data_IF_599018757290
#
_entry.id   IF_599018757290
#
_cell.length_a   1.000
_cell.length_b   1.000
_cell.length_c   1.000
_cell.angle_alpha   90.00
_cell.angle_beta   90.00
_cell.angle_gamma   90.00
#
_symmetry.space_group_name_H-M   'P 1'
#
loop_
_entity.id
_entity.type
_entity.pdbx_description
1 polymer ?
#
# COMPACT_ATOMS: atom_id res chain seq x y z
N UNK A 1 27.14 -101.27 9.21
CA UNK A 1 28.30 -100.11 8.70
C UNK A 1 27.03 -98.76 8.38
N UNK A 2 26.80 -98.43 9.71
CA UNK A 2 25.94 -97.36 9.27
C UNK A 2 26.50 -96.03 8.48
N UNK A 3 25.68 -95.12 7.34
CA UNK A 3 26.34 -93.97 6.89
C UNK A 3 24.94 -93.20 7.35
N UNK A 4 25.52 -92.19 8.13
CA UNK A 4 24.31 -91.22 8.53
C UNK A 4 24.58 -90.09 7.71
N UNK A 5 23.73 -89.95 6.91
CA UNK A 5 23.51 -87.98 5.80
C UNK A 5 22.75 -87.11 6.69
N UNK A 6 23.67 -86.01 6.87
CA UNK A 6 23.13 -84.89 7.39
C UNK A 6 22.72 -83.84 6.37
N UNK A 7 21.53 -83.82 6.62
CA UNK A 7 20.49 -82.48 5.72
C UNK A 7 20.96 -81.10 6.55
N UNK A 8 21.30 -80.40 5.52
CA UNK A 8 21.51 -79.18 5.82
C UNK A 8 19.94 -78.12 5.25
N UNK A 9 19.30 -77.61 6.37
CA UNK A 9 18.45 -76.27 5.72
C UNK A 9 18.82 -75.38 5.67
N UNK A 10 18.52 -74.97 4.45
CA UNK A 10 19.12 -73.48 4.17
C UNK A 10 17.69 -72.38 4.57
N UNK A 11 17.91 -71.82 5.59
CA UNK A 11 16.82 -70.62 5.81
C UNK A 11 17.14 -69.52 5.10
N UNK A 12 16.56 -69.28 4.13
CA UNK A 12 16.48 -67.90 2.99
C UNK A 12 15.82 -67.11 3.82
N UNK A 13 15.95 -66.16 4.97
CA UNK A 13 15.23 -65.14 5.61
C UNK A 13 15.10 -63.92 4.17
N UNK A 14 13.54 -63.60 3.98
CA UNK A 14 13.09 -62.54 2.96
C UNK A 14 13.32 -60.84 3.83
N UNK A 15 14.84 -60.55 3.05
CA UNK A 15 15.06 -58.71 3.91
C UNK A 15 13.71 -57.92 3.45
N UNK A 16 12.76 -57.97 3.98
CA UNK A 16 11.83 -56.84 4.01
C UNK A 16 12.22 -55.58 4.18
N UNK A 17 12.64 -54.97 3.01
CA UNK A 17 12.39 -53.46 2.84
C UNK A 17 11.36 -52.46 3.14
N UNK A 18 11.61 -51.80 4.05
CA UNK A 18 9.89 -51.14 5.05
C UNK A 18 10.41 -50.35 4.16
N UNK A 19 9.97 -49.76 3.37
CA UNK A 19 9.72 -48.31 2.66
C UNK A 19 8.99 -47.67 3.63
N UNK A 20 9.81 -46.51 4.72
CA UNK A 20 9.12 -45.31 4.95
C UNK A 20 8.35 -44.30 4.10
N UNK A 21 7.29 -44.38 3.90
CA UNK A 21 6.48 -43.43 3.09
C UNK A 21 6.49 -42.27 4.02
N UNK A 22 7.67 -41.17 4.01
CA UNK A 22 7.97 -40.11 4.72
C UNK A 22 6.46 -38.97 3.88
N UNK A 23 5.18 -39.05 4.48
CA UNK A 23 3.98 -38.35 4.18
C UNK A 23 4.56 -37.04 5.16
N UNK A 24 4.95 -36.20 3.65
CA UNK A 24 5.46 -34.57 4.41
C UNK A 24 3.90 -33.93 4.35
N UNK A 25 3.53 -33.83 6.02
CA UNK A 25 2.75 -33.20 6.24
C UNK A 25 2.94 -31.68 5.79
N UNK A 26 2.27 -31.33 4.50
CA UNK A 26 2.47 -29.66 4.30
C UNK A 26 1.21 -29.49 5.38
N UNK A 27 1.87 -28.64 6.54
CA UNK A 27 1.26 -27.75 7.38
C UNK A 27 0.78 -26.59 5.94
N UNK A 28 -0.10 -26.20 5.94
CA UNK A 28 -0.90 -24.89 5.10
C UNK A 28 -0.64 -23.90 5.73
N UNK A 29 0.63 -23.03 5.38
CA UNK A 29 1.38 -21.98 5.85
C UNK A 29 -0.01 -20.87 6.21
N UNK A 30 -0.19 -20.64 7.16
CA UNK A 30 -1.01 -19.65 7.96
C UNK A 30 -0.93 -18.54 7.12
N UNK A 31 -2.10 -18.06 6.62
CA UNK A 31 -2.45 -17.19 5.59
C UNK A 31 -2.14 -15.82 6.69
N UNK A 32 -0.78 -14.91 6.41
CA UNK A 32 -0.66 -13.50 7.16
C UNK A 32 -1.74 -12.89 6.95
N UNK A 33 -2.14 -12.32 7.80
CA UNK A 33 -3.43 -11.18 8.32
C UNK A 33 -3.08 -9.72 8.26
N UNK A 34 -3.24 -9.01 7.26
CA UNK A 34 -2.31 -7.55 7.09
C UNK A 34 -3.34 -6.75 7.21
N UNK A 35 -3.39 -5.41 8.11
CA UNK A 35 -3.49 -4.33 8.39
C UNK A 35 -3.77 -3.46 7.33
N UNK A 36 -3.99 -2.55 6.89
CA UNK A 36 -4.09 -1.58 5.85
C UNK A 36 -4.80 -0.20 6.21
N UNK A 37 -4.75 0.72 6.23
CA UNK A 37 -5.10 2.28 6.37
C UNK A 37 -6.39 2.59 5.37
N UNK A 38 -5.90 2.86 4.42
CA UNK A 38 -6.56 3.45 3.11
C UNK A 38 -6.93 2.27 2.07
N UNK A 39 -7.54 2.22 1.00
CA UNK A 39 -8.02 1.77 0.37
C UNK A 39 -6.40 1.41 -1.00
N UNK A 40 -6.01 2.26 -0.74
CA UNK A 40 -4.61 2.92 -2.04
C UNK A 40 -3.20 1.75 -1.17
N UNK A 41 -3.57 2.27 0.34
CA UNK A 41 -1.73 0.96 1.11
C UNK A 41 -2.70 -0.27 1.15
N UNK A 42 -3.78 -0.94 1.12
CA UNK A 42 -4.28 -1.88 1.08
C UNK A 42 -4.36 -2.89 -0.21
N UNK A 43 -4.12 -1.86 -1.34
CA UNK A 43 -4.41 -2.30 -2.72
C UNK A 43 -2.52 -2.59 -3.38
N UNK A 44 -1.81 -1.63 -2.91
CA UNK A 44 -0.52 -2.08 -2.61
C UNK A 44 -0.23 -2.80 -1.94
N UNK A 45 -0.45 -3.09 -0.99
CA UNK A 45 0.33 -4.80 0.12
C UNK A 45 -0.75 -5.64 -0.83
N UNK A 46 -1.67 -6.02 -0.81
CA UNK A 46 -2.65 -7.18 -1.81
C UNK A 46 -1.97 -7.65 -2.70
N UNK A 47 -1.41 -6.38 -3.98
CA UNK A 47 -0.50 -6.84 -4.97
C UNK A 47 0.73 -7.48 -5.12
N UNK A 48 1.43 -6.74 -4.10
CA UNK A 48 2.56 -7.51 -3.58
C UNK A 48 2.55 -8.81 -2.84
N UNK A 49 2.00 -8.96 -1.52
CA UNK A 49 1.92 -10.34 -0.90
C UNK A 49 0.58 -11.10 -2.12
N UNK A 50 -0.17 -11.14 -2.55
CA UNK A 50 -1.01 -12.17 -3.39
C UNK A 50 -1.87 -12.77 -2.74
N UNK A 51 -1.51 -14.43 -3.26
CA UNK A 51 -2.73 -14.93 -2.16
C UNK A 51 -2.26 -15.28 -0.73
N UNK A 52 -0.73 -14.96 -0.64
CA UNK A 52 -0.36 -15.36 0.92
C UNK A 52 -0.57 -13.99 1.79
N UNK A 53 -1.59 -13.65 1.89
CA UNK A 53 -1.81 -12.84 2.46
C UNK A 53 -3.47 -12.35 2.53
N UNK A 54 -4.09 -12.27 3.05
CA UNK A 54 -5.47 -11.45 3.65
C UNK A 54 -5.23 -9.84 4.23
N UNK A 55 -5.41 -9.04 3.57
CA UNK A 55 -5.49 -7.67 3.67
C UNK A 55 -6.56 -7.07 4.24
N UNK A 56 -6.95 -6.39 5.30
CA UNK A 56 -7.90 -5.92 5.47
C UNK A 56 -7.87 -4.17 5.67
N UNK A 57 -8.78 -3.33 5.26
CA UNK A 57 -8.52 -2.11 4.76
C UNK A 57 -9.34 -1.60 6.23
N UNK A 58 -8.88 -0.59 6.99
CA UNK A 58 -9.78 -0.04 7.85
C UNK A 58 -10.81 0.81 7.34
N UNK A 59 -10.32 1.98 6.29
CA UNK A 59 -10.98 2.94 5.41
C UNK A 59 -11.23 2.24 4.19
N UNK A 60 -12.71 2.42 4.09
CA UNK A 60 -13.47 1.61 3.09
C UNK A 60 -13.15 3.10 1.81
N UNK A 61 -14.00 2.96 0.37
CA UNK A 61 -14.01 3.91 -0.45
C UNK A 61 -14.75 4.76 0.38
N UNK A 62 -14.68 6.43 -0.02
CA UNK A 62 -15.71 7.55 0.55
C UNK A 62 -15.07 7.62 1.98
N UNK A 63 -14.04 7.27 2.15
CA UNK A 63 -13.74 7.66 3.95
C UNK A 63 -12.59 8.56 3.56
N UNK A 64 -12.47 9.94 4.62
CA UNK A 64 -11.69 10.63 4.72
C UNK A 64 -10.63 10.45 5.69
N UNK A 65 -8.96 10.11 5.02
CA UNK A 65 -8.44 9.44 6.50
C UNK A 65 -7.78 10.85 7.03
N UNK A 66 -8.11 12.14 6.69
CA UNK A 66 -7.33 12.91 7.78
C UNK A 66 -8.33 12.99 9.05
N UNK A 67 -9.86 13.09 8.64
CA UNK A 67 -10.68 12.71 9.86
C UNK A 67 -10.92 11.87 10.77
N UNK A 68 -10.35 10.85 9.85
CA UNK A 68 -10.93 9.30 10.63
C UNK A 68 -10.30 8.78 12.05
N UNK A 69 -11.62 8.55 12.44
CA UNK A 69 -11.33 8.18 14.40
C UNK A 69 -11.82 6.72 13.91
N UNK A 70 -10.65 6.00 14.36
CA UNK A 70 -10.66 4.30 15.05
C UNK A 70 -11.34 3.96 15.66
N UNK A 71 -12.12 3.11 15.34
CA UNK A 71 -13.63 2.16 16.01
C UNK A 71 -12.95 1.25 16.94
N UNK A 72 -13.77 0.58 17.67
CA UNK A 72 -13.29 -0.61 18.25
C UNK A 72 -13.18 -1.82 17.68
N UNK A 73 -13.72 -2.01 16.68
CA UNK A 73 -13.41 -3.07 15.90
C UNK A 73 -12.56 -2.86 14.55
N UNK A 74 -11.68 -1.49 14.64
CA UNK A 74 -10.32 -1.18 13.78
C UNK A 74 -9.51 -1.17 14.73
N UNK A 75 -9.34 -1.36 16.62
CA UNK A 75 -8.44 -1.76 17.29
C UNK A 75 -8.12 -3.19 17.74
N UNK A 76 -9.16 -3.71 17.37
CA UNK A 76 -9.20 -5.24 17.32
C UNK A 76 -8.64 -6.15 15.78
N UNK A 77 -9.05 -5.21 14.80
CA UNK A 77 -8.04 -5.59 13.34
C UNK A 77 -6.56 -5.06 13.06
N UNK A 78 -5.61 -4.22 13.44
CA UNK A 78 -4.78 -3.75 14.01
C UNK A 78 -4.28 -4.78 14.63
N UNK A 79 -4.72 -4.51 16.43
CA UNK A 79 -3.84 -5.39 17.07
C UNK A 79 -3.90 -7.48 16.54
N UNK A 80 -4.88 -7.72 15.83
CA UNK A 80 -4.88 -9.19 15.53
C UNK A 80 -3.78 -9.32 14.45
N UNK A 81 -3.74 -8.17 13.79
CA UNK A 81 -3.11 -8.24 12.29
C UNK A 81 -0.92 -8.62 12.84
N UNK A 82 -0.73 -9.62 11.65
CA UNK A 82 0.45 -9.76 12.03
C UNK A 82 1.54 -8.73 11.54
N UNK A 83 0.84 -7.70 10.23
CA UNK A 83 1.67 -6.52 9.82
C UNK A 83 0.99 -5.44 9.88
N UNK A 84 0.95 -4.42 9.83
CA UNK A 84 0.52 -3.28 9.45
C UNK A 84 0.77 -2.03 8.37
N UNK A 85 0.56 -2.06 7.60
CA UNK A 85 1.20 -0.66 6.61
C UNK A 85 -0.20 0.26 6.92
N UNK A 86 0.25 1.46 6.79
CA UNK A 86 -0.33 3.38 6.61
C UNK A 86 0.38 3.98 5.47
N UNK A 87 -0.49 4.61 5.44
CA UNK A 87 0.40 6.21 4.25
C UNK A 87 1.47 6.55 4.81
N UNK A 88 1.35 7.31 6.07
CA UNK A 88 2.32 8.14 6.89
C UNK A 88 2.50 9.49 5.76
N UNK A 89 3.43 10.31 6.51
CA UNK A 89 3.89 12.11 6.20
C UNK A 89 2.05 12.72 6.27
N UNK A 90 1.90 11.90 7.91
CA UNK A 90 0.08 12.87 8.62
C UNK A 90 -0.75 12.64 7.72
N UNK A 91 -1.04 11.81 6.57
CA UNK A 91 -2.27 11.58 6.30
C UNK A 91 -3.56 10.85 6.98
N UNK A 92 -3.30 9.88 8.07
CA UNK A 92 -4.02 9.23 9.19
C UNK A 92 -4.22 9.89 10.36
N UNK A 93 -4.00 11.34 10.31
CA UNK A 93 -4.28 12.23 11.22
C UNK A 93 -4.04 11.55 12.66
N UNK A 94 -5.29 11.21 13.46
CA UNK A 94 -5.33 11.10 15.01
C UNK A 94 -4.68 9.27 14.81
N UNK A 95 -5.17 8.50 13.72
CA UNK A 95 -4.71 7.30 14.13
C UNK A 95 -3.09 7.12 13.83
N UNK A 96 -2.07 8.01 13.62
CA UNK A 96 -0.55 8.09 13.80
C UNK A 96 -0.41 7.67 15.17
N UNK A 97 -0.79 8.14 15.72
CA UNK A 97 -0.52 8.18 17.33
C UNK A 97 -0.98 6.97 17.93
N UNK A 98 -1.67 5.92 17.48
CA UNK A 98 -2.05 4.49 17.61
C UNK A 98 -1.12 3.80 17.26
N UNK A 99 -0.99 3.65 16.01
CA UNK A 99 -0.19 2.96 15.34
C UNK A 99 1.56 3.19 15.91
N UNK A 100 1.89 4.55 16.09
CA UNK A 100 3.13 4.73 16.78
C UNK A 100 3.10 3.73 18.34
N UNK A 101 1.79 4.08 19.05
CA UNK A 101 2.34 2.76 19.99
C UNK A 101 2.09 1.82 20.13
N UNK A 102 1.75 1.12 19.11
CA UNK A 102 1.65 -0.25 18.56
C UNK A 102 2.83 -0.41 17.93
N UNK A 103 3.88 0.34 17.01
CA UNK A 103 5.38 -0.05 16.35
C UNK A 103 5.76 0.02 18.21
N UNK A 104 6.11 1.14 19.04
CA UNK A 104 6.48 0.55 19.97
C UNK A 104 6.53 -0.23 20.91
N UNK A 105 5.80 -1.67 20.36
CA UNK A 105 5.09 -2.83 21.48
C UNK A 105 5.53 -3.92 20.41
N UNK A 106 7.03 -3.77 19.58
CA UNK A 106 7.11 -4.49 19.21
C UNK A 106 5.70 -4.86 18.23
N UNK A 107 5.03 -4.88 17.87
CA UNK A 107 4.16 -4.90 16.65
C UNK A 107 4.60 -4.30 14.61
N UNK A 108 5.23 -5.20 14.19
CA UNK A 108 5.23 -4.47 12.83
C UNK A 108 4.44 -3.75 12.37
N UNK A 109 4.72 -2.51 11.99
CA UNK A 109 3.99 -0.90 11.41
C UNK A 109 4.81 0.02 10.39
N UNK A 110 4.69 -0.51 9.41
CA UNK A 110 5.51 0.06 8.51
C UNK A 110 4.66 1.76 7.42
N UNK A 111 5.15 2.83 7.48
CA UNK A 111 4.71 3.59 6.71
C UNK A 111 5.46 3.89 5.16
N UNK A 112 3.93 3.59 4.20
CA UNK A 112 4.80 2.20 2.90
C UNK A 112 5.89 4.05 2.06
N UNK A 113 5.44 5.22 2.64
CA UNK A 113 5.98 6.24 1.87
C UNK A 113 7.57 6.29 2.59
N UNK A 114 7.88 5.30 3.82
CA UNK A 114 9.24 5.44 4.09
C UNK A 114 10.62 5.30 3.05
N UNK A 115 10.02 4.66 2.01
CA UNK A 115 11.14 4.17 1.12
C UNK A 115 11.20 5.97 -0.41
N UNK A 116 10.03 6.23 -0.10
CA UNK A 116 10.38 8.25 -0.89
C UNK A 116 11.44 8.74 -0.85
N UNK A 117 12.46 8.82 -1.26
CA UNK A 117 13.07 9.72 -1.51
C UNK A 117 13.03 11.28 -1.19
N UNK A 118 12.92 11.63 0.22
CA UNK A 118 12.47 12.85 0.59
C UNK A 118 12.84 14.16 -0.21
N UNK A 119 13.53 14.57 -1.19
CA UNK A 119 14.05 15.19 -2.30
C UNK A 119 12.85 15.46 -3.11
N UNK A 120 12.01 14.33 -3.52
CA UNK A 120 11.12 14.01 -4.42
C UNK A 120 9.39 14.49 -3.83
N UNK A 121 9.55 14.06 -2.57
CA UNK A 121 8.53 15.33 -1.61
C UNK A 121 7.89 16.80 -1.61
N UNK A 122 7.02 17.00 -1.92
CA UNK A 122 6.40 17.99 -2.02
C UNK A 122 6.21 18.76 -0.65
N UNK A 123 6.59 19.66 -0.37
CA UNK A 123 6.46 20.41 0.93
C UNK A 123 6.02 22.20 0.55
N UNK A 124 4.25 22.07 0.30
CA UNK A 124 3.72 23.03 0.55
C UNK A 124 3.70 24.27 1.30
N UNK A 125 4.03 25.69 0.86
CA UNK A 125 3.83 26.43 1.97
C UNK A 125 2.84 26.67 2.98
N UNK A 126 1.75 26.32 3.22
CA UNK A 126 0.32 25.83 3.85
C UNK A 126 0.58 24.85 4.36
N UNK A 127 1.52 24.04 4.54
CA UNK A 127 1.69 22.77 5.22
C UNK A 127 3.17 22.77 5.89
N UNK A 128 3.61 23.73 6.37
CA UNK A 128 4.70 24.02 6.76
C UNK A 128 5.40 22.93 7.66
N UNK A 129 6.38 22.79 7.31
CA UNK A 129 7.50 21.26 8.30
C UNK A 129 6.78 19.83 7.81
N UNK A 130 5.62 19.83 7.10
CA UNK A 130 4.87 18.43 6.63
C UNK A 130 5.15 18.05 4.95
N UNK A 131 5.30 17.25 4.72
CA UNK A 131 4.77 17.04 3.28
C UNK A 131 4.04 16.81 2.51
N UNK A 132 3.42 17.22 1.54
CA UNK A 132 2.00 16.66 0.96
C UNK A 132 1.88 14.82 1.06
N UNK A 133 1.19 14.61 1.82
CA UNK A 133 0.84 13.02 1.58
C UNK A 133 0.07 12.34 0.54
N UNK A 134 -0.36 12.45 -0.33
CA UNK A 134 -0.97 12.38 -1.64
C UNK A 134 -0.05 11.89 -2.66
N UNK A 135 0.80 10.60 -2.32
CA UNK A 135 1.96 10.45 -2.95
C UNK A 135 1.59 9.46 -4.00
N UNK A 136 0.47 9.18 -3.94
CA UNK A 136 -0.20 7.82 -4.90
C UNK A 136 -0.82 8.31 -6.21
N UNK A 137 -1.09 9.92 -6.07
CA UNK A 137 -1.26 10.61 -7.52
C UNK A 137 -0.31 10.65 -8.66
N UNK A 138 0.74 10.49 -8.43
CA UNK A 138 2.05 10.05 -9.21
C UNK A 138 2.52 8.51 -9.18
N UNK A 139 2.10 7.57 -10.07
CA UNK A 139 2.42 6.37 -10.00
C UNK A 139 3.78 6.19 -10.13
N UNK A 140 5.07 6.84 -10.54
CA UNK A 140 5.97 7.11 -10.32
C UNK A 140 6.77 6.73 -8.72
N UNK A 141 5.90 7.78 -7.92
CA UNK A 141 6.40 8.43 -6.65
C UNK A 141 5.83 7.12 -5.73
N UNK A 142 4.68 6.49 -6.35
CA UNK A 142 3.97 5.15 -5.07
C UNK A 142 4.86 4.42 -5.80
N UNK A 143 5.27 3.80 -7.15
CA UNK A 143 6.42 2.97 -6.74
C UNK A 143 7.45 2.77 -5.89
N UNK A 144 8.02 3.97 -5.63
CA UNK A 144 9.02 3.86 -4.23
C UNK A 144 8.43 2.85 -3.12
N UNK A 145 7.08 2.90 -2.61
CA UNK A 145 6.33 2.28 -1.78
C UNK A 145 6.40 0.92 -1.64
N UNK A 146 6.86 0.23 -2.93
CA UNK A 146 6.70 -1.14 -3.08
C UNK A 146 8.07 -1.93 -2.23
N UNK A 147 9.11 -0.86 -2.07
CA UNK A 147 10.56 -1.31 -1.21
C UNK A 147 9.98 -1.69 -0.40
N UNK A 148 9.18 -0.56 0.57
CA UNK A 148 8.83 -1.06 2.18
C UNK A 148 7.71 -2.11 2.82
N UNK A 149 6.96 -2.41 1.43
CA UNK A 149 5.95 -3.33 1.94
C UNK A 149 6.69 -5.11 1.55
N UNK A 150 7.62 -4.73 0.47
CA UNK A 150 8.51 -6.09 -0.25
C UNK A 150 9.20 -6.86 0.72
N UNK A 151 10.07 -5.79 1.69
CA UNK A 151 10.87 -5.76 2.86
C UNK A 151 10.56 -6.05 3.97
N UNK A 152 9.08 -5.57 4.24
CA UNK A 152 8.53 -5.59 5.61
C UNK A 152 7.71 -7.12 5.24
N UNK A 153 6.96 -7.60 4.13
CA UNK A 153 6.94 -9.16 4.11
C UNK A 153 7.54 -10.14 4.05
N UNK A 154 9.24 -9.36 3.65
CA UNK A 154 9.93 -10.30 3.91
C UNK A 154 10.63 -10.74 4.63
N UNK A 155 10.83 -9.53 5.93
CA UNK A 155 11.08 -9.82 7.51
C UNK A 155 9.98 -10.62 7.94
N UNK A 156 8.94 -10.77 8.01
CA UNK A 156 7.63 -11.32 8.47
C UNK A 156 7.88 -12.98 7.89
N UNK A 157 7.61 -13.18 6.82
CA UNK A 157 7.72 -14.88 5.89
C UNK A 157 8.80 -14.50 4.86
N UNK A 158 10.05 -14.79 5.32
CA UNK A 158 11.51 -14.88 4.77
C UNK A 158 10.86 -16.23 3.79
N UNK A 159 10.48 -17.11 4.29
CA UNK A 159 10.63 -18.33 3.12
C UNK A 159 9.94 -17.88 1.38
N UNK A 160 9.20 -16.86 1.85
CA UNK A 160 8.59 -16.62 0.58
C UNK A 160 9.12 -14.88 -0.34
N UNK A 161 10.14 -14.47 0.44
CA UNK A 161 10.50 -13.13 0.22
C UNK A 161 11.01 -13.19 -1.64
N UNK A 162 10.98 -14.19 -2.18
CA UNK A 162 11.53 -13.95 -3.51
C UNK A 162 10.41 -13.73 -4.13
N UNK A 163 9.42 -14.42 -4.06
CA UNK A 163 7.66 -14.52 -4.38
C UNK A 163 7.66 -12.52 -4.77
N UNK A 164 7.48 -12.48 -2.84
CA UNK A 164 7.37 -10.90 -2.89
C UNK A 164 8.32 -9.74 -3.73
N UNK A 165 9.49 -10.14 -3.78
CA UNK A 165 10.21 -9.32 -4.62
C UNK A 165 9.72 -9.37 -5.93
N UNK A 166 9.70 -10.64 -6.80
CA UNK A 166 9.03 -10.69 -8.37
C UNK A 166 7.51 -10.38 -8.14
N UNK A 167 6.92 -10.22 -7.30
CA UNK A 167 5.42 -9.28 -7.81
C UNK A 167 5.15 -7.87 -7.32
N UNK A 168 6.40 -7.42 -6.57
CA UNK A 168 6.74 -5.93 -6.11
C UNK A 168 7.54 -5.67 -8.01
N UNK A 169 8.29 -6.23 -7.94
CA UNK A 169 9.11 -5.68 -9.47
C UNK A 169 7.65 -5.54 -10.89
N UNK A 170 6.71 -6.26 -10.76
CA UNK A 170 5.60 -6.47 -11.32
C UNK A 170 4.45 -5.60 -10.89
N UNK A 171 4.49 -5.51 -10.03
CA UNK A 171 3.52 -4.04 -9.99
C UNK A 171 4.34 -2.75 -10.12
N UNK A 172 5.81 -2.74 -9.93
CA UNK A 172 6.33 -1.64 -10.28
C UNK A 172 6.15 -1.02 -11.67
N UNK A 173 6.78 -2.41 -12.86
CA UNK A 173 6.40 -2.38 -14.24
C UNK A 173 4.75 -1.92 -14.14
N UNK A 174 4.10 -2.10 -13.74
CA UNK A 174 2.57 -1.99 -13.97
C UNK A 174 2.44 -0.14 -13.83
N UNK A 175 2.89 0.36 -12.57
CA UNK A 175 2.67 1.71 -12.30
C UNK A 175 3.48 2.72 -13.07
N UNK A 176 4.75 2.33 -14.00
CA UNK A 176 5.75 2.47 -14.63
C UNK A 176 4.65 3.39 -16.26
N UNK A 177 4.14 1.44 -16.37
CA UNK A 177 3.19 1.90 -17.88
C UNK A 177 2.10 2.64 -17.49
N UNK A 178 1.59 2.55 -15.99
CA UNK A 178 0.54 3.66 -15.54
C UNK A 178 0.86 4.94 -16.33
N UNK A 179 1.94 5.73 -15.41
CA UNK A 179 2.40 7.02 -15.76
C UNK A 179 2.41 6.98 -16.98
N UNK A 180 3.13 6.39 -18.18
CA UNK A 180 3.29 6.40 -19.38
C UNK A 180 1.82 6.65 -20.59
N UNK A 181 1.00 5.61 -19.91
CA UNK A 181 -0.49 6.06 -20.51
C UNK A 181 -0.95 7.31 -20.14
N UNK A 182 -1.03 7.59 -18.82
CA UNK A 182 -1.37 8.83 -18.30
C UNK A 182 -0.64 9.78 -19.30
N UNK A 183 0.70 10.32 -19.49
CA UNK A 183 1.34 11.02 -20.09
C UNK A 183 0.84 10.68 -21.79
N UNK A 184 0.39 9.98 -22.19
CA UNK A 184 0.21 9.66 -23.71
C UNK A 184 -1.34 9.95 -23.91
N UNK A 185 -2.19 9.93 -23.01
CA UNK A 185 -3.96 10.53 -22.65
C UNK A 185 -3.75 11.60 -22.40
N UNK A 186 -3.06 12.64 -21.42
CA UNK A 186 -3.55 14.10 -20.95
C UNK A 186 -2.29 14.71 -22.16
N UNK A 187 -1.60 14.10 -22.85
CA UNK A 187 -1.27 15.00 -23.80
C UNK A 187 -1.86 15.73 -25.11
N UNK A 188 -3.14 15.21 -25.14
CA UNK A 188 -4.31 15.44 -26.14
C UNK A 188 -4.46 17.01 -25.44
N UNK A 189 -4.39 16.61 -23.83
CA UNK A 189 -5.22 18.05 -24.05
C UNK A 189 -4.64 19.26 -23.97
N UNK A 190 -4.94 20.56 -24.49
CA UNK A 190 -4.08 21.60 -24.91
C UNK A 190 -3.75 21.94 -23.33
N UNK A 191 -2.27 22.40 -23.14
CA UNK A 191 -2.02 23.44 -21.72
C UNK A 191 -2.72 24.22 -20.86
N UNK A 192 -3.75 24.81 -21.94
CA UNK A 192 -4.64 25.97 -21.28
C UNK A 192 -5.79 25.45 -20.80
N UNK A 193 -5.62 24.12 -21.10
CA UNK A 193 -6.94 23.05 -20.11
C UNK A 193 -6.84 21.64 -19.31
N UNK A 194 -4.93 22.25 -19.09
CA UNK A 194 -4.81 21.52 -17.97
C UNK A 194 -4.78 22.29 -16.62
N UNK A 195 -5.91 22.31 -16.25
CA UNK A 195 -6.47 22.91 -15.20
C UNK A 195 -7.41 22.24 -14.32
N UNK A 196 -7.13 21.91 -13.20
CA UNK A 196 -7.60 20.90 -12.19
C UNK A 196 -8.10 21.56 -11.21
N UNK A 197 -9.55 21.85 -10.34
CA UNK A 197 -10.07 22.40 -9.41
C UNK A 197 -10.73 21.30 -8.77
N UNK A 198 -10.07 21.20 -7.56
CA UNK A 198 -10.63 20.21 -6.58
C UNK A 198 -11.53 20.71 -5.09
N UNK A 199 -11.90 19.81 -4.57
CA UNK A 199 -12.78 20.23 -3.37
C UNK A 199 -11.45 20.60 -2.37
N UNK A 200 -10.90 19.95 -1.96
CA UNK A 200 -9.29 20.13 -1.57
C UNK A 200 -7.87 19.66 -2.50
N UNK A 201 -6.78 20.26 -1.47
CA UNK A 201 -5.52 20.49 -2.36
C UNK A 201 -4.96 18.86 -2.39
N UNK A 202 -5.27 17.93 -2.58
CA UNK A 202 -4.48 16.65 -2.97
C UNK A 202 -4.24 16.19 -4.09
N UNK A 203 -4.20 17.12 -5.32
CA UNK A 203 -3.97 16.66 -6.52
C UNK A 203 -2.51 17.12 -6.83
N UNK A 204 -1.66 18.00 -6.38
CA UNK A 204 -0.05 18.34 -6.42
C UNK A 204 0.75 17.51 -6.70
N UNK A 205 1.05 16.14 -7.02
CA UNK A 205 1.77 15.32 -7.15
C UNK A 205 1.22 15.14 -8.35
N UNK A 206 -0.01 14.97 -8.80
CA UNK A 206 -0.79 14.62 -10.09
C UNK A 206 -0.48 16.30 -11.08
N UNK A 207 -0.71 17.08 -10.69
CA UNK A 207 -0.40 18.34 -11.34
C UNK A 207 1.29 18.43 -11.63
N UNK A 208 1.96 18.03 -10.65
CA UNK A 208 3.70 17.26 -11.16
C UNK A 208 3.84 16.55 -12.37
N UNK A 209 3.73 15.86 -11.96
CA UNK A 209 3.12 14.57 -13.00
C UNK A 209 3.17 14.74 -14.40
N UNK A 210 1.28 15.04 -14.51
CA UNK A 210 1.13 15.30 -15.77
C UNK A 210 0.96 16.85 -16.29
N UNK A 211 1.71 18.06 -16.20
CA UNK A 211 2.11 18.96 -16.44
C UNK A 211 0.37 20.08 -15.90
N UNK A 212 -0.46 19.92 -14.92
CA UNK A 212 -1.60 20.39 -14.83
C UNK A 212 -1.45 21.39 -13.49
N UNK A 213 -2.15 22.52 -13.89
CA UNK A 213 -2.10 23.56 -12.66
C UNK A 213 -3.20 23.26 -12.06
N UNK A 214 -3.01 22.76 -10.94
CA UNK A 214 -4.01 22.17 -9.97
C UNK A 214 -4.35 23.40 -8.50
N UNK A 215 -5.24 23.09 -8.17
CA UNK A 215 -6.15 24.51 -7.36
C UNK A 215 -7.07 23.53 -6.17
N UNK A 216 -7.10 23.25 -4.95
CA UNK A 216 -7.88 23.33 -4.18
C UNK A 216 -8.65 23.78 -3.72
N UNK A 217 -9.85 23.77 -3.19
CA UNK A 217 -10.67 24.93 -2.04
C UNK A 217 -10.09 24.55 -1.38
N UNK A 218 -10.25 23.49 -0.22
CA UNK A 218 -9.83 23.21 0.66
C UNK A 218 -7.96 22.67 0.78
N UNK A 219 -7.29 23.25 1.70
CA UNK A 219 -6.05 22.83 1.74
C UNK A 219 -6.15 21.49 1.64
N UNK A 220 -4.26 21.34 2.09
CA UNK A 220 -3.85 19.75 2.33
C UNK A 220 -4.49 18.73 3.09
N UNK A 221 -4.99 19.22 4.12
CA UNK A 221 -5.86 18.19 5.30
C UNK A 221 -7.25 19.29 4.68
N UNK A 222 -7.89 18.31 5.23
CA UNK A 222 -9.42 18.29 5.08
C UNK A 222 -9.85 19.16 6.49
N UNK A 223 -9.02 19.22 7.50
CA UNK A 223 -8.75 19.27 9.05
C UNK A 223 -9.27 21.06 9.32
N UNK A 224 -8.93 21.57 7.98
CA UNK A 224 -8.82 23.13 7.97
C UNK A 224 -9.95 23.66 7.24
N UNK A 225 -11.24 24.74 7.19
CA UNK A 225 -12.25 24.65 5.97
C UNK A 225 -11.38 26.19 5.02
N UNK A 226 -11.99 26.45 4.08
CA UNK A 226 -11.18 27.33 3.18
C UNK A 226 -11.48 28.31 3.55
N UNK A 227 -10.75 29.27 3.57
CA UNK A 227 -11.20 31.30 3.86
C UNK A 227 -12.00 31.78 3.15
N UNK A 228 -12.72 32.70 3.52
CA UNK A 228 -13.79 33.48 2.44
C UNK A 228 -12.88 34.39 1.76
N UNK A 229 -12.04 34.55 2.02
CA UNK A 229 -10.77 35.11 1.15
C UNK A 229 -9.93 34.35 -0.13
N UNK A 230 -10.00 33.03 0.25
CA UNK A 230 -9.34 32.33 -0.94
C UNK A 230 -10.40 31.61 -1.48
N UNK A 231 -11.81 31.15 -1.17
CA UNK A 231 -12.75 31.36 -2.04
C UNK A 231 -13.51 32.18 -3.18
N UNK A 232 -13.10 33.27 -2.82
CA UNK A 232 -13.19 34.85 -3.69
C UNK A 232 -12.49 34.76 -4.52
N UNK A 233 -10.97 34.14 -4.42
CA UNK A 233 -10.15 34.23 -5.31
C UNK A 233 -10.09 33.01 -6.08
N UNK A 234 -11.10 32.06 -5.95
CA UNK A 234 -10.91 30.96 -6.58
C UNK A 234 -12.12 31.03 -7.45
N UNK A 235 -12.80 31.67 -7.20
CA UNK A 235 -13.99 31.93 -8.02
C UNK A 235 -13.83 33.35 -9.21
N UNK A 236 -13.13 33.82 -8.91
CA UNK A 236 -12.54 35.02 -9.70
C UNK A 236 -11.71 34.48 -10.91
N UNK A 237 -11.11 33.30 -10.50
CA UNK A 237 -9.90 32.74 -10.99
C UNK A 237 -10.59 31.80 -12.42
N UNK A 238 -12.16 31.23 -11.79
CA UNK A 238 -13.09 30.22 -12.68
C UNK A 238 -13.41 31.08 -13.55
N UNK A 239 -13.91 32.42 -13.23
CA UNK A 239 -14.45 33.11 -14.31
C UNK A 239 -13.41 33.83 -15.22
N UNK A 240 -11.90 34.30 -15.01
CA UNK A 240 -11.31 34.68 -15.78
C UNK A 240 -10.41 33.62 -16.60
N UNK A 241 -10.57 32.67 -16.55
CA UNK A 241 -10.01 31.33 -17.13
C UNK A 241 -11.37 30.62 -17.80
N UNK A 242 -12.50 30.52 -17.60
CA UNK A 242 -13.58 30.28 -18.20
C UNK A 242 -13.56 28.96 -17.88
N UNK A 243 -13.16 28.30 -16.97
CA UNK A 243 -13.12 26.39 -16.15
C UNK A 243 -14.64 26.72 -15.92
N UNK A 244 -14.94 25.35 -16.67
CA UNK A 244 -16.12 24.53 -17.12
C UNK A 244 -16.74 23.28 -15.74
N UNK A 245 -15.85 23.03 -15.07
CA UNK A 245 -15.79 22.36 -13.90
C UNK A 245 -14.72 21.87 -12.79
N UNK A 246 -15.64 21.79 -11.79
CA UNK A 246 -15.05 21.45 -10.83
C UNK A 246 -15.22 19.87 -10.13
N UNK A 247 -14.26 19.40 -9.52
CA UNK A 247 -14.03 18.13 -9.59
C UNK A 247 -14.18 17.83 -7.37
N UNK A 248 -14.99 17.43 -7.47
CA UNK A 248 -15.31 17.08 -6.20
C UNK A 248 -15.36 15.57 -5.54
N UNK A 249 -14.32 15.35 -4.28
CA UNK A 249 -14.18 14.45 -4.31
C UNK A 249 -15.39 13.48 -3.31
N UNK A 250 -15.58 12.67 -3.47
CA UNK A 250 -16.47 11.60 -2.80
C UNK A 250 -16.21 11.23 -0.90
N UNK A 251 -15.00 11.64 -0.65
CA UNK A 251 -14.34 11.60 0.59
C UNK A 251 -14.57 12.77 1.61
N UNK A 252 -14.78 14.02 0.66
CA UNK A 252 -15.12 15.19 1.51
C UNK A 252 -16.00 15.96 0.82
#
# INVERSE_FOLDING_TARGET
MHASVKSRLNIRTPLALLVGFLASVSYGAEMLRIAATTTMVADLAQSVAGDRAKVSGLMGPGVDPHLYKATAPDINTLQSADLIFYNGLHLEGRLADILVKLGRRDKPVYAVTESIPEGKLLEPDEFQGHYDPHVWFDPRLWAHCIETVVNALAEVDPDHADEYRKRGAAVEQAYQDHYQWGVDYLAKLPAKQRILITSHDAYNYFGRAFDFRVIGVQGISTQSEAGLADMVQIIKFIKENNIKAIFVESSV
#
